data_IF_928178777528
#
_entry.id   IF_928178777528
#
_cell.length_a   1.000
_cell.length_b   1.000
_cell.length_c   1.000
_cell.angle_alpha   90.00
_cell.angle_beta   90.00
_cell.angle_gamma   90.00
#
_symmetry.space_group_name_H-M   'P 1'
#
loop_
_entity.id
_entity.type
_entity.pdbx_description
1 polymer ?
#
# COMPACT_ATOMS: atom_id res chain seq x y z
N UNK A 1 5.49 -10.54 16.04
CA UNK A 1 4.48 -10.89 14.54
C UNK A 1 5.42 -11.46 13.31
N UNK A 2 6.17 -9.84 12.84
CA UNK A 2 6.85 -9.83 11.14
C UNK A 2 8.36 -10.78 12.22
N UNK A 3 8.72 -11.75 11.08
CA UNK A 3 9.71 -12.02 11.30
C UNK A 3 10.98 -12.06 9.56
N UNK A 4 12.46 -12.64 10.27
CA UNK A 4 12.99 -12.43 9.03
C UNK A 4 13.68 -10.85 8.33
N UNK A 5 13.23 -10.14 9.03
CA UNK A 5 13.30 -8.75 8.38
C UNK A 5 14.79 -8.72 8.94
N UNK A 6 15.49 -7.45 7.43
CA UNK A 6 16.37 -6.46 7.93
C UNK A 6 16.33 -5.12 8.71
N UNK A 7 17.27 -4.36 8.06
CA UNK A 7 17.05 -2.53 8.79
C UNK A 7 15.52 -2.49 7.95
N UNK A 8 14.98 -1.55 8.78
CA UNK A 8 13.71 -0.36 8.96
C UNK A 8 14.15 0.57 8.54
N UNK A 9 13.58 1.25 7.08
CA UNK A 9 13.84 2.53 6.69
C UNK A 9 12.52 3.15 7.30
N UNK A 10 12.70 4.37 7.04
CA UNK A 10 11.66 5.10 7.19
C UNK A 10 11.85 6.27 6.03
N UNK A 11 11.05 6.55 5.04
CA UNK A 11 10.78 7.77 3.69
C UNK A 11 9.82 8.71 4.41
N UNK A 12 10.10 9.73 4.74
CA UNK A 12 9.40 10.75 4.72
C UNK A 12 9.89 11.25 6.50
N UNK A 13 9.03 11.86 7.14
CA UNK A 13 8.98 12.00 8.62
C UNK A 13 9.47 11.52 9.44
N UNK A 14 10.44 11.54 10.29
CA UNK A 14 11.08 10.46 11.34
C UNK A 14 10.09 10.77 12.64
N UNK A 15 9.33 10.11 13.27
CA UNK A 15 8.51 10.74 14.62
C UNK A 15 10.16 10.62 15.32
N UNK A 16 10.04 10.92 16.43
CA UNK A 16 11.10 11.44 17.83
C UNK A 16 10.86 10.08 18.64
N UNK A 17 10.21 9.37 18.43
CA UNK A 17 9.76 7.92 19.30
C UNK A 17 10.67 6.98 18.75
N UNK A 18 11.21 6.78 17.31
CA UNK A 18 11.48 5.88 16.51
C UNK A 18 13.15 5.76 16.86
N UNK A 19 13.66 4.31 17.16
CA UNK A 19 14.71 4.21 17.46
C UNK A 19 15.06 3.04 16.67
N UNK A 20 16.62 3.18 16.08
CA UNK A 20 17.47 1.80 15.24
C UNK A 20 16.78 1.79 14.12
N UNK A 21 16.71 2.94 12.94
CA UNK A 21 15.88 2.83 11.68
C UNK A 21 16.84 3.85 11.32
N UNK A 22 16.64 3.42 9.78
CA UNK A 22 17.44 4.41 8.63
C UNK A 22 15.85 5.48 8.15
N UNK A 23 17.06 6.60 8.82
CA UNK A 23 15.75 7.55 8.17
C UNK A 23 16.28 8.22 6.49
N UNK A 24 15.34 7.98 6.26
CA UNK A 24 15.57 8.86 4.40
C UNK A 24 14.69 10.06 4.57
N UNK A 25 15.23 11.40 4.58
CA UNK A 25 14.11 12.47 4.74
C UNK A 25 13.38 12.43 2.98
N UNK A 26 12.54 12.82 3.08
CA UNK A 26 10.93 13.29 2.12
C UNK A 26 10.02 13.85 2.53
N UNK A 27 9.89 15.07 1.43
CA UNK A 27 8.43 15.50 2.04
C UNK A 27 7.37 15.60 0.70
N UNK A 28 6.09 15.36 1.32
CA UNK A 28 4.59 15.17 0.55
C UNK A 28 4.24 16.49 -0.03
N UNK A 29 4.99 16.39 -1.31
CA UNK A 29 5.27 18.11 -2.24
C UNK A 29 3.78 17.71 -3.11
N UNK A 30 3.50 16.92 -3.81
CA UNK A 30 2.47 16.91 -4.66
C UNK A 30 1.03 16.24 -4.11
N UNK A 31 -0.40 17.28 -4.44
CA UNK A 31 -1.50 17.09 -3.99
C UNK A 31 -2.36 16.16 -4.26
N UNK A 32 -1.36 15.08 -4.96
CA UNK A 32 -2.23 13.44 -4.67
C UNK A 32 -1.26 12.55 -3.79
N UNK A 33 -2.08 12.11 -3.04
CA UNK A 33 -1.39 10.76 -1.66
C UNK A 33 -0.69 9.73 -2.57
N UNK A 34 -1.02 9.14 -3.81
CA UNK A 34 -1.12 8.09 -4.09
C UNK A 34 0.17 8.53 -5.50
N UNK A 35 0.24 10.09 -5.49
CA UNK A 35 1.84 10.38 -5.72
C UNK A 35 2.70 10.27 -5.38
N UNK A 36 2.56 11.15 -4.27
CA UNK A 36 3.67 11.06 -2.91
C UNK A 36 3.66 9.58 -2.38
N UNK A 37 3.24 8.52 -2.61
CA UNK A 37 3.67 7.09 -2.34
C UNK A 37 4.11 6.82 -3.06
N UNK A 38 4.43 6.79 -3.94
CA UNK A 38 4.65 6.20 -5.86
C UNK A 38 6.24 6.64 -5.40
N UNK A 39 6.29 8.08 -5.19
CA UNK A 39 8.15 8.65 -5.04
C UNK A 39 8.21 8.44 -4.41
N UNK A 40 7.95 8.23 -3.11
CA UNK A 40 8.41 7.40 -2.14
C UNK A 40 8.60 5.84 -1.94
N UNK A 41 8.25 5.30 -2.68
CA UNK A 41 8.89 3.67 -3.33
C UNK A 41 10.07 3.81 -4.66
N UNK A 42 9.92 5.01 -5.28
CA UNK A 42 10.58 4.91 -6.15
C UNK A 42 12.16 5.23 -5.67
N UNK A 43 11.67 6.44 -4.71
CA UNK A 43 13.27 6.70 -3.76
C UNK A 43 13.65 5.61 -2.82
N UNK A 44 13.12 4.59 -2.70
CA UNK A 44 13.30 3.59 -1.78
C UNK A 44 13.71 2.61 -2.57
N UNK A 45 13.33 2.37 -4.17
CA UNK A 45 13.50 1.90 -5.08
C UNK A 45 15.38 1.64 -5.80
N UNK A 46 15.22 3.34 -6.03
CA UNK A 46 16.88 3.56 -5.78
C UNK A 46 17.63 3.64 -4.96
N UNK A 47 17.61 3.34 -3.71
CA UNK A 47 18.57 3.57 -2.63
C UNK A 47 18.81 2.08 -2.91
N UNK A 48 20.87 2.22 -2.81
CA UNK A 48 21.52 0.73 -3.00
C UNK A 48 21.48 0.60 -1.49
N UNK A 49 21.42 0.74 -0.55
CA UNK A 49 21.29 0.47 1.10
C UNK A 49 19.89 -0.41 1.29
N UNK A 50 19.14 -0.48 0.62
CA UNK A 50 17.13 -0.97 0.51
C UNK A 50 18.03 -2.66 0.00
N UNK A 51 17.24 -3.28 0.46
CA UNK A 51 17.74 -5.18 -0.03
C UNK A 51 16.81 -4.89 -1.86
N UNK A 52 17.08 -5.77 -2.85
CA UNK A 52 16.55 -5.80 -3.87
C UNK A 52 15.18 -5.85 -3.48
N UNK A 53 14.61 -7.01 -2.88
CA UNK A 53 12.99 -6.94 -2.31
C UNK A 53 13.09 -6.20 -0.77
N UNK A 54 11.96 -5.84 -0.89
CA UNK A 54 11.58 -5.18 1.04
C UNK A 54 10.61 -5.18 0.71
N UNK A 55 9.88 -4.98 2.05
CA UNK A 55 8.16 -5.25 2.58
C UNK A 55 7.53 -3.49 2.76
N UNK A 56 6.81 -2.92 2.18
CA UNK A 56 5.91 -1.84 2.03
C UNK A 56 4.69 -2.01 3.29
N UNK A 57 5.47 -0.98 4.21
CA UNK A 57 3.98 -0.66 5.30
C UNK A 57 3.89 0.75 5.39
N UNK A 58 2.77 0.56 5.88
CA UNK A 58 2.21 1.58 6.19
C UNK A 58 2.50 1.97 7.75
N UNK A 59 2.75 3.51 8.27
CA UNK A 59 2.72 3.55 9.69
C UNK A 59 1.68 2.89 10.90
N UNK A 60 0.29 2.11 10.03
CA UNK A 60 -0.80 2.11 10.62
C UNK A 60 -1.01 0.67 10.75
N UNK A 61 0.25 -0.21 10.14
CA UNK A 61 -0.18 -1.52 10.05
C UNK A 61 0.02 -2.47 10.97
N UNK A 62 -0.59 -3.63 11.66
CA UNK A 62 -0.29 -4.46 13.15
C UNK A 62 -0.24 -5.86 12.64
N UNK A 63 0.40 -6.20 12.99
CA UNK A 63 0.56 -7.81 12.61
C UNK A 63 -0.29 -9.12 14.05
N UNK A 64 -1.37 -9.63 13.65
CA UNK A 64 -1.72 -10.45 14.65
C UNK A 64 -1.49 -11.61 14.65
N UNK A 65 -0.69 -12.13 13.58
CA UNK A 65 -0.04 -13.24 13.75
C UNK A 65 0.75 -13.47 12.94
N UNK A 66 2.10 -14.48 12.95
CA UNK A 66 3.64 -14.71 12.40
C UNK A 66 3.61 -14.67 11.71
N UNK A 67 4.16 -13.70 10.43
CA UNK A 67 4.39 -13.85 9.48
C UNK A 67 6.25 -13.70 8.93
N UNK A 68 6.36 -14.12 7.62
CA UNK A 68 7.81 -13.80 7.06
C UNK A 68 7.90 -12.94 6.20
N UNK A 69 8.71 -12.37 6.34
CA UNK A 69 8.95 -10.83 5.65
C UNK A 69 9.29 -11.15 4.11
N UNK A 70 10.24 -11.96 3.81
CA UNK A 70 10.33 -12.38 2.60
C UNK A 70 9.01 -12.92 1.79
N UNK A 71 8.52 -13.54 2.16
CA UNK A 71 7.50 -14.38 1.78
C UNK A 71 6.07 -13.77 2.09
N UNK A 72 5.76 -12.49 2.64
CA UNK A 72 4.88 -11.94 3.04
C UNK A 72 4.00 -12.33 1.52
N UNK A 73 2.55 -12.65 1.58
CA UNK A 73 1.77 -12.91 0.56
C UNK A 73 1.01 -11.72 0.26
N UNK A 74 0.95 -11.71 -0.98
CA UNK A 74 -0.12 -10.16 -1.89
C UNK A 74 -1.01 -10.82 -1.90
N UNK A 75 -2.09 -9.43 -1.30
CA UNK A 75 -3.22 -9.64 -0.76
C UNK A 75 -4.32 -8.23 -1.64
N UNK A 76 -5.46 -8.89 -2.11
CA UNK A 76 -6.32 -7.58 -2.55
C UNK A 76 -7.67 -7.83 -2.13
N UNK A 77 -8.41 -7.50 -2.44
CA UNK A 77 -9.72 -6.90 -1.64
C UNK A 77 -11.48 -6.93 -2.53
N UNK A 78 -10.85 -6.73 -4.08
CA UNK A 78 -11.89 -6.68 -5.25
C UNK A 78 -11.35 -6.30 -6.50
N UNK A 79 -12.12 -6.29 -7.03
CA UNK A 79 -11.62 -5.68 -8.71
C UNK A 79 -11.72 -4.00 -8.13
N UNK A 80 -10.75 -3.51 -8.70
CA UNK A 80 -11.01 -1.90 -9.14
C UNK A 80 -12.53 -1.16 -9.55
N UNK A 81 -13.12 -1.66 -10.56
CA UNK A 81 -14.34 -1.38 -11.04
C UNK A 81 -15.07 -1.69 -10.13
N UNK A 82 -15.23 -2.93 -8.94
CA UNK A 82 -16.29 -3.29 -8.03
C UNK A 82 -16.18 -1.98 -6.95
N UNK A 83 -14.77 -1.68 -6.80
CA UNK A 83 -14.45 -0.66 -5.99
C UNK A 83 -15.22 1.15 -5.71
N UNK A 84 -15.09 1.37 -7.38
CA UNK A 84 -15.46 2.71 -7.85
C UNK A 84 -16.81 2.86 -7.85
N UNK A 85 -17.97 1.23 -7.56
CA UNK A 85 -19.26 1.88 -7.46
C UNK A 85 -20.00 1.62 -5.80
N UNK A 86 -18.78 1.72 -4.64
CA UNK A 86 -18.81 2.24 -3.57
C UNK A 86 -18.14 3.28 -2.98
N UNK A 87 -17.37 3.62 -3.93
CA UNK A 87 -16.41 5.61 -3.70
C UNK A 87 -17.46 6.54 -3.65
N UNK A 88 -17.29 7.33 -3.22
CA UNK A 88 -17.88 9.08 -3.82
C UNK A 88 -16.77 9.21 -5.02
N UNK A 89 -17.80 9.53 -5.81
CA UNK A 89 -17.29 10.09 -6.97
C UNK A 89 -16.14 11.45 -7.29
N UNK A 90 -16.73 12.22 -6.30
CA UNK A 90 -15.95 13.59 -5.82
C UNK A 90 -14.51 13.43 -4.98
N UNK A 91 -13.86 12.34 -4.83
CA UNK A 91 -12.80 12.66 -4.04
C UNK A 91 -11.65 12.28 -4.86
N UNK A 92 -10.76 12.69 -4.13
CA UNK A 92 -9.28 12.46 -5.11
C UNK A 92 -9.03 10.88 -5.20
N UNK A 93 -8.84 9.92 -4.04
CA UNK A 93 -8.65 8.67 -4.37
C UNK A 93 -9.49 7.80 -5.40
N UNK A 94 -11.06 8.37 -5.25
CA UNK A 94 -12.08 7.42 -6.33
C UNK A 94 -11.08 7.62 -7.59
N UNK A 95 -10.68 9.02 -7.97
CA UNK A 95 -10.18 9.66 -9.50
C UNK A 95 -8.81 8.72 -9.66
N UNK A 96 -8.06 8.08 -8.54
CA UNK A 96 -6.93 7.09 -8.46
C UNK A 96 -7.56 6.02 -9.11
N UNK A 97 -8.42 5.73 -8.31
CA UNK A 97 -9.30 4.23 -8.67
C UNK A 97 -9.47 4.29 -10.23
N UNK A 98 -10.48 5.05 -10.72
CA UNK A 98 -10.75 5.15 -11.71
C UNK A 98 -9.75 4.91 -13.22
N UNK A 99 -8.88 6.12 -13.02
CA UNK A 99 -7.69 5.82 -13.62
C UNK A 99 -6.83 4.84 -13.76
N UNK A 100 -6.56 4.00 -12.38
CA UNK A 100 -5.85 3.01 -12.80
C UNK A 100 -6.51 1.80 -13.28
N UNK A 101 -7.91 1.43 -13.21
CA UNK A 101 -8.84 0.63 -13.80
C UNK A 101 -8.56 1.42 -15.31
N UNK A 102 -8.98 2.39 -15.63
CA UNK A 102 -8.93 2.45 -17.45
C UNK A 102 -7.61 2.14 -17.85
N UNK A 103 -6.44 2.52 -17.49
CA UNK A 103 -5.18 2.48 -17.50
C UNK A 103 -4.92 0.66 -18.06
N UNK A 104 -4.91 -0.21 -16.97
CA UNK A 104 -4.65 -1.73 -16.72
C UNK A 104 -6.22 -2.24 -17.83
N UNK A 105 -6.88 -1.73 -18.08
CA UNK A 105 -7.43 -2.19 -19.43
C UNK A 105 -7.62 -1.93 -20.87
N UNK A 106 -6.76 -0.67 -20.46
CA UNK A 106 -6.76 -0.45 -21.93
C UNK A 106 -5.21 -1.41 -22.47
N UNK A 107 -4.38 -1.95 -21.24
CA UNK A 107 -3.14 -3.00 -21.57
C UNK A 107 -3.65 -4.14 -21.32
N UNK A 108 -5.16 -4.27 -21.43
CA UNK A 108 -5.98 -5.55 -21.32
C UNK A 108 -4.85 -6.74 -20.22
N UNK A 109 -4.96 -6.05 -18.78
CA UNK A 109 -4.29 -6.52 -17.58
C UNK A 109 -5.17 -6.47 -16.61
N UNK A 110 -5.18 -7.40 -15.86
CA UNK A 110 -6.30 -7.80 -14.55
C UNK A 110 -5.96 -6.60 -13.99
N UNK A 111 -7.03 -6.36 -13.73
CA UNK A 111 -7.92 -4.96 -12.60
C UNK A 111 -8.10 -5.26 -10.63
N UNK A 112 -7.50 -6.12 -10.55
CA UNK A 112 -7.29 -6.33 -8.48
C UNK A 112 -6.87 -5.14 -8.12
N UNK A 113 -7.84 -4.98 -6.90
CA UNK A 113 -7.40 -4.15 -5.84
C UNK A 113 -6.86 -4.50 -4.69
N UNK A 114 -5.39 -3.77 -5.04
CA UNK A 114 -4.34 -4.55 -4.02
C UNK A 114 -3.98 -3.17 -3.14
N UNK A 115 -4.92 -2.19 -3.09
CA UNK A 115 -4.75 -1.67 -2.43
C UNK A 115 -5.88 -1.86 -0.77
N UNK A 116 -5.51 -2.89 -0.41
CA UNK A 116 -5.63 -3.28 0.90
C UNK A 116 -5.13 -2.64 2.16
N UNK A 117 -5.31 -2.03 3.21
CA UNK A 117 -4.48 -1.55 4.56
C UNK A 117 -3.26 -2.85 4.78
N UNK A 118 -2.41 -3.53 4.37
CA UNK A 118 -2.14 -4.64 4.28
C UNK A 118 -0.74 -4.31 3.90
N UNK A 119 0.75 -4.61 4.34
CA UNK A 119 2.23 -4.52 3.65
C UNK A 119 2.00 -5.41 2.02
N UNK A 120 3.15 -4.49 1.70
CA UNK A 120 3.22 -5.38 0.04
C UNK A 120 4.42 -5.54 -0.20
N UNK A 121 4.92 -7.10 -0.36
CA UNK A 121 6.72 -6.75 -1.13
C UNK A 121 6.71 -6.15 -2.56
N UNK A 122 7.75 -5.21 -2.52
CA UNK A 122 8.08 -4.86 -3.76
C UNK A 122 9.45 -4.90 -4.30
N UNK A 123 9.99 -5.56 -5.76
CA UNK A 123 11.49 -5.21 -6.25
C UNK A 123 11.54 -4.11 -7.06
N UNK A 124 12.65 -3.86 -6.27
CA UNK A 124 13.16 -2.45 -6.65
C UNK A 124 13.03 -2.48 -8.42
N UNK A 125 14.10 -3.46 -9.15
CA UNK A 125 13.79 -3.44 -10.34
C UNK A 125 12.95 -3.39 -11.31
N UNK A 126 12.03 -4.38 -10.65
CA UNK A 126 10.66 -4.54 -11.25
C UNK A 126 9.72 -3.35 -11.18
N UNK A 127 10.11 -2.60 -9.93
CA UNK A 127 9.02 -1.10 -9.50
C UNK A 127 9.68 0.03 -10.65
N UNK A 128 10.58 0.17 -10.93
CA UNK A 128 11.29 0.91 -11.57
C UNK A 128 10.81 0.87 -13.03
N UNK A 129 11.11 -0.92 -13.31
CA UNK A 129 10.70 -0.73 -15.10
C UNK A 129 9.17 -0.92 -15.28
N UNK A 130 8.55 -0.82 -13.95
CA UNK A 130 6.99 -0.85 -14.49
C UNK A 130 6.12 0.26 -14.42
N UNK A 131 6.90 0.99 -13.28
CA UNK A 131 5.87 2.15 -12.78
C UNK A 131 6.22 3.39 -13.29
N UNK A 132 7.77 3.37 -14.02
CA UNK A 132 8.38 4.64 -14.64
C UNK A 132 7.79 4.71 -15.85
N UNK A 133 6.96 3.68 -16.33
CA UNK A 133 6.45 4.03 -17.62
C UNK A 133 5.43 4.36 -17.61
N UNK A 134 4.49 5.01 -16.64
CA UNK A 134 3.11 5.48 -16.60
C UNK A 134 3.34 7.30 -16.54
N UNK A 135 2.60 8.16 -16.64
CA UNK A 135 2.46 9.58 -16.11
C UNK A 135 1.77 9.61 -14.88
N UNK A 136 3.13 9.83 -13.96
CA UNK A 136 2.52 10.60 -12.75
C UNK A 136 2.73 12.07 -12.60
N UNK A 137 2.50 12.77 -13.86
CA UNK A 137 2.85 14.17 -13.75
C UNK A 137 0.83 14.58 -13.00
N UNK A 138 -0.03 13.71 -13.53
CA UNK A 138 -1.26 13.93 -13.62
C UNK A 138 -1.81 14.23 -12.14
N UNK A 139 -2.55 15.22 -11.33
CA UNK A 139 -3.16 15.57 -10.53
C UNK A 139 -4.09 14.42 -9.51
N UNK A 140 -4.08 13.54 -10.14
CA UNK A 140 -4.98 12.21 -9.24
C UNK A 140 -3.94 11.32 -8.66
N UNK A 141 -2.72 10.94 -9.60
CA UNK A 141 -1.65 9.87 -9.60
C UNK A 141 -2.54 8.46 -10.22
N UNK A 142 -2.37 7.31 -9.72
CA UNK A 142 -2.64 5.89 -9.71
C UNK A 142 -2.58 5.00 -8.93
N UNK A 143 -3.35 4.63 -7.95
CA UNK A 143 -3.39 3.22 -6.80
C UNK A 143 -1.97 2.85 -7.18
N UNK A 144 -0.99 2.80 -6.51
CA UNK A 144 0.44 2.04 -6.76
C UNK A 144 0.24 0.87 -6.44
N UNK A 145 0.20 0.41 -5.25
CA UNK A 145 -0.25 -0.84 -5.19
C UNK A 145 -0.74 -1.94 -6.37
N UNK A 146 -2.06 -1.19 -6.94
CA UNK A 146 -2.68 -2.01 -7.69
C UNK A 146 -2.45 -2.05 -9.02
N UNK A 147 -1.89 -0.77 -9.20
CA UNK A 147 -0.95 -0.56 -10.84
C UNK A 147 0.35 -1.92 -11.25
N UNK A 148 1.54 -1.47 -9.68
CA UNK A 148 2.37 -2.78 -9.83
C UNK A 148 1.86 -4.17 -9.82
N UNK A 149 1.16 -4.46 -8.76
CA UNK A 149 0.27 -5.77 -8.50
C UNK A 149 -0.07 -6.66 -10.08
N UNK A 150 -1.36 -5.56 -10.87
CA UNK A 150 -1.45 -5.99 -11.86
C UNK A 150 -0.99 -6.36 -13.32
N UNK A 151 0.19 -4.95 -13.18
CA UNK A 151 0.84 -4.94 -14.59
C UNK A 151 2.15 -5.87 -14.45
N UNK A 152 2.74 -6.50 -13.20
CA UNK A 152 3.24 -7.52 -13.28
C UNK A 152 2.41 -9.50 -13.11
N UNK A 153 1.09 -8.79 -13.60
CA UNK A 153 0.35 -10.08 -12.70
C UNK A 153 0.25 -10.91 -12.11
N UNK A 154 0.68 -10.33 -10.88
CA UNK A 154 1.04 -11.18 -9.72
C UNK A 154 -0.34 -11.83 -8.98
N UNK A 155 -0.25 -12.81 -8.48
CA UNK A 155 -1.38 -13.64 -8.31
C UNK A 155 -1.26 -13.53 -7.05
N UNK A 156 -2.29 -13.45 -6.51
CA UNK A 156 -2.96 -12.64 -4.66
C UNK A 156 -4.28 -13.42 -4.70
N UNK A 157 -3.88 -13.42 -3.04
CA UNK A 157 -5.15 -14.01 -2.37
C UNK A 157 -6.68 -13.21 -1.73
N UNK A 158 -7.22 -13.18 -2.77
CA UNK A 158 -8.52 -12.71 -1.82
C UNK A 158 -8.83 -12.70 -0.43
N UNK A 159 -8.85 -11.41 0.09
CA UNK A 159 -8.77 -11.05 1.77
C UNK A 159 -9.51 -9.55 2.01
N UNK A 160 -10.75 -9.62 2.59
CA UNK A 160 -11.71 -8.15 3.19
C UNK A 160 -10.71 -7.42 3.72
N UNK A 161 -10.90 -6.27 3.18
CA UNK A 161 -9.80 -4.99 3.29
C UNK A 161 -9.95 -4.58 5.68
N UNK A 162 -8.86 -5.10 6.27
CA UNK A 162 -8.57 -5.12 7.27
C UNK A 162 -8.78 -3.42 7.93
N UNK A 163 -8.96 -2.26 7.45
CA UNK A 163 -9.33 -1.22 7.87
C UNK A 163 -10.22 -0.80 8.85
N UNK A 164 -10.08 -0.21 9.72
CA UNK A 164 -11.04 0.24 10.83
C UNK A 164 -11.18 1.82 10.64
N UNK A 165 -12.45 1.81 10.68
CA UNK A 165 -12.49 3.51 9.95
C UNK A 165 -12.88 4.20 10.93
N UNK A 166 -13.69 3.76 12.05
CA UNK A 166 -14.29 4.30 12.94
C UNK A 166 -13.97 4.39 14.64
N UNK A 167 -14.92 5.26 15.56
CA UNK A 167 -15.11 4.99 17.06
C UNK A 167 -15.85 3.98 16.80
N UNK A 168 -14.89 2.68 17.05
CA UNK A 168 -15.52 1.24 17.32
C UNK A 168 -15.66 0.81 18.32
N UNK A 169 -16.14 0.38 18.95
CA UNK A 169 -16.40 -0.61 20.70
C UNK A 169 -15.51 -1.57 20.81
N UNK A 170 -14.65 -1.63 21.90
CA UNK A 170 -13.73 -3.03 22.33
C UNK A 170 -14.13 -3.86 21.62
N UNK A 171 -15.28 -4.28 21.38
CA UNK A 171 -15.88 -5.27 21.28
C UNK A 171 -16.35 -5.67 19.43
N UNK A 172 -16.80 -4.50 19.06
CA UNK A 172 -16.46 -4.38 17.43
C UNK A 172 -14.91 -4.60 16.99
N UNK A 173 -14.06 -3.96 17.33
CA UNK A 173 -12.90 -3.95 17.24
C UNK A 173 -11.99 -5.42 17.83
N UNK A 174 -12.82 -6.05 18.49
CA UNK A 174 -12.08 -7.51 19.05
C UNK A 174 -12.48 -8.51 18.08
N UNK A 175 -14.06 -8.00 17.31
CA UNK A 175 -14.60 -9.10 16.58
C UNK A 175 -14.73 -9.26 14.93
N UNK A 176 -13.64 -7.62 14.94
CA UNK A 176 -13.37 -7.64 13.42
C UNK A 176 -11.62 -7.99 13.55
N UNK A 177 -10.66 -7.91 14.44
CA UNK A 177 -9.46 -8.37 14.62
C UNK A 177 -9.49 -10.07 14.80
N UNK A 178 -10.33 -11.04 15.28
CA UNK A 178 -9.63 -12.08 15.83
C UNK A 178 -9.78 -13.00 14.89
N UNK A 179 -10.71 -12.74 13.75
CA UNK A 179 -10.10 -13.60 12.21
C UNK A 179 -8.91 -13.14 11.46
N UNK A 180 -8.55 -11.68 11.86
CA UNK A 180 -7.57 -10.92 11.10
C UNK A 180 -5.96 -11.56 10.89
N UNK A 181 -5.08 -11.20 9.95
CA UNK A 181 -4.02 -11.26 10.29
C UNK A 181 -3.15 -10.39 10.30
N UNK A 182 -3.93 -8.91 9.90
CA UNK A 182 -3.51 -7.86 9.61
C UNK A 182 -4.49 -7.25 9.92
N UNK A 183 -4.24 -6.08 10.26
CA UNK A 183 -5.05 -4.84 10.06
C UNK A 183 -4.40 -3.55 10.71
N UNK A 184 -4.96 -2.21 10.60
CA UNK A 184 -4.81 -1.36 10.00
C UNK A 184 -6.12 0.12 10.86
N UNK A 185 -5.64 0.82 11.40
CA UNK A 185 -6.04 2.18 12.07
C UNK A 185 -6.33 3.34 10.99
N UNK A 186 -7.61 4.03 10.80
CA UNK A 186 -8.31 4.57 9.86
C UNK A 186 -7.69 5.74 11.27
N UNK A 187 -7.27 7.18 10.59
CA UNK A 187 -7.09 8.44 11.31
C UNK A 187 -8.25 8.97 12.07
N UNK A 188 -9.38 8.36 12.47
CA UNK A 188 -10.53 8.89 13.31
C UNK A 188 -10.31 7.85 14.19
N UNK A 189 -9.73 6.45 14.09
CA UNK A 189 -9.85 5.67 15.48
C UNK A 189 -9.27 5.86 16.52
N UNK A 190 -9.87 6.89 17.64
CA UNK A 190 -9.29 7.32 18.77
C UNK A 190 -9.47 6.60 19.55
N UNK A 191 -8.10 5.77 20.19
CA UNK A 191 -8.03 5.41 21.60
C UNK A 191 -8.20 5.20 22.63
#
# INVERSE_FOLDING_TARGET
HLKNFGKVYIIGKLPSFLKDVVHIPYDDVDRSKETNIYKKVLRASQDETISDQFLFLNDDHFFLQDFDAPTFPYFYKSDLVVTLQRLPHYNLYSKSVLRTAQELQQLGLPTFNFDTHTPIIYDKHRFIEVMTKYDWTNRYGFVVKSLYGNSLKIEGVREPDCKLNYEASKEQIYNVIRDRKVWSIGNKAVC
#
